data_IF_556887179929
#
_entry.id   IF_556887179929
#
_cell.length_a   1.000
_cell.length_b   1.000
_cell.length_c   1.000
_cell.angle_alpha   90.00
_cell.angle_beta   90.00
_cell.angle_gamma   90.00
#
_symmetry.space_group_name_H-M   'P 1'
#
loop_
_entity.id
_entity.type
_entity.pdbx_description
1 polymer ?
#
# COMPACT_ATOMS: atom_id res chain seq x y z
N UNK A 1 -8.75 -20.96 -18.55
CA UNK A 1 -7.13 -21.74 -18.66
C UNK A 1 -6.00 -20.36 -17.74
N UNK A 2 -6.52 -19.14 -18.23
CA UNK A 2 -5.20 -18.30 -18.20
C UNK A 2 -5.30 -17.64 -17.13
N UNK A 3 -6.36 -17.67 -16.38
CA UNK A 3 -6.35 -16.89 -14.72
C UNK A 3 -6.26 -17.84 -13.70
N UNK A 4 -5.98 -19.20 -14.03
CA UNK A 4 -5.14 -20.05 -13.38
C UNK A 4 -3.60 -19.92 -13.59
N UNK A 5 -3.00 -19.76 -14.83
CA UNK A 5 -1.81 -19.83 -15.09
C UNK A 5 -1.05 -18.55 -14.09
N UNK A 6 -1.84 -17.34 -14.49
CA UNK A 6 -1.38 -16.13 -13.65
C UNK A 6 -1.22 -16.42 -12.23
N UNK A 7 -2.20 -17.02 -12.08
CA UNK A 7 -2.14 -17.29 -10.31
C UNK A 7 -1.53 -17.87 -9.97
N UNK A 8 -1.05 -18.79 -10.56
CA UNK A 8 0.14 -19.82 -10.33
C UNK A 8 1.65 -19.35 -10.01
N UNK A 9 1.85 -18.60 -11.80
CA UNK A 9 2.90 -17.96 -11.41
C UNK A 9 2.83 -17.09 -10.05
N UNK A 10 1.65 -15.92 -9.87
CA UNK A 10 2.28 -14.94 -8.66
C UNK A 10 2.38 -16.05 -7.49
N UNK A 11 2.01 -16.90 -7.31
CA UNK A 11 2.04 -17.72 -6.28
C UNK A 11 4.02 -17.99 -6.10
N UNK A 12 4.28 -18.98 -7.34
CA UNK A 12 5.59 -18.77 -7.15
C UNK A 12 6.64 -18.34 -6.99
N UNK A 13 6.39 -16.26 -7.77
CA UNK A 13 6.81 -15.17 -6.80
C UNK A 13 6.66 -15.40 -5.79
N UNK A 14 6.03 -15.07 -4.91
CA UNK A 14 5.57 -15.17 -3.62
C UNK A 14 6.58 -16.08 -2.85
N UNK A 15 6.28 -17.30 -3.18
CA UNK A 15 7.76 -18.11 -2.57
C UNK A 15 8.43 -17.72 -2.85
N UNK A 16 9.01 -17.89 -3.68
CA UNK A 16 10.66 -17.19 -3.97
C UNK A 16 11.10 -15.90 -3.01
N UNK A 17 10.29 -15.06 -3.37
CA UNK A 17 10.28 -13.76 -2.28
C UNK A 17 10.33 -14.55 -0.55
N UNK A 18 9.20 -15.29 0.24
CA UNK A 18 9.56 -15.30 0.77
C UNK A 18 10.75 -16.48 1.31
N UNK A 19 11.46 -17.47 0.79
CA UNK A 19 12.26 -18.22 0.37
C UNK A 19 13.60 -17.45 0.71
N UNK A 20 13.70 -16.17 -0.01
CA UNK A 20 14.90 -15.39 -0.26
C UNK A 20 14.73 -14.53 1.47
N UNK A 21 13.83 -14.52 1.79
CA UNK A 21 13.61 -13.57 2.92
C UNK A 21 13.88 -14.28 4.48
N UNK A 22 13.48 -16.11 4.26
CA UNK A 22 14.23 -17.00 5.23
C UNK A 22 15.48 -17.21 4.96
N UNK A 23 16.24 -17.25 3.58
CA UNK A 23 17.43 -17.32 3.61
C UNK A 23 18.09 -15.96 4.22
N UNK A 24 17.56 -14.81 4.18
CA UNK A 24 18.39 -13.78 4.36
C UNK A 24 18.16 -14.04 6.13
N UNK A 25 17.02 -14.10 6.87
CA UNK A 25 16.86 -14.01 8.38
C UNK A 25 18.05 -15.39 8.65
N UNK A 26 18.10 -16.23 7.88
CA UNK A 26 19.34 -17.64 8.17
C UNK A 26 20.64 -17.11 8.09
N UNK A 27 20.70 -16.28 7.49
CA UNK A 27 22.75 -15.71 6.75
C UNK A 27 22.66 -14.26 8.27
N UNK A 28 21.42 -13.60 8.57
CA UNK A 28 21.69 -13.00 9.56
C UNK A 28 21.93 -13.64 10.91
N UNK A 29 20.90 -14.71 11.12
CA UNK A 29 21.47 -15.70 12.48
C UNK A 29 22.46 -16.39 12.93
N UNK A 30 23.31 -16.36 11.78
CA UNK A 30 24.07 -17.24 11.39
C UNK A 30 25.68 -16.09 11.64
N UNK A 31 25.72 -14.84 11.35
CA UNK A 31 26.31 -14.19 11.46
C UNK A 31 26.39 -13.92 12.61
N UNK A 32 25.16 -13.16 13.24
CA UNK A 32 25.14 -12.86 14.81
C UNK A 32 25.45 -13.91 16.05
N UNK A 33 25.62 -15.33 15.73
CA UNK A 33 26.03 -16.22 16.34
C UNK A 33 28.17 -16.28 15.99
N UNK A 34 28.20 -15.94 14.93
CA UNK A 34 29.66 -15.56 14.65
C UNK A 34 30.08 -14.49 14.97
N UNK A 35 29.29 -13.89 15.75
CA UNK A 35 29.99 -12.29 16.57
C UNK A 35 30.37 -11.06 15.99
N UNK A 36 29.51 -11.33 14.19
CA UNK A 36 29.73 -10.16 13.59
C UNK A 36 28.65 -9.08 13.73
N UNK A 37 27.36 -8.97 14.40
CA UNK A 37 26.64 -8.56 14.60
C UNK A 37 27.05 -7.52 16.21
N UNK A 38 26.06 -6.65 16.60
CA UNK A 38 25.88 -5.85 17.28
C UNK A 38 25.17 -6.85 18.91
N UNK A 39 24.29 -7.45 18.82
CA UNK A 39 23.54 -7.62 19.79
C UNK A 39 23.43 -9.32 19.40
N UNK A 40 22.94 -10.17 20.26
CA UNK A 40 22.33 -11.34 20.20
C UNK A 40 21.03 -11.75 19.32
N UNK A 41 20.68 -13.11 19.03
CA UNK A 41 19.74 -13.06 18.24
C UNK A 41 18.54 -13.16 18.76
N UNK A 42 18.73 -13.24 20.31
CA UNK A 42 17.38 -12.51 21.30
C UNK A 42 17.60 -11.56 22.01
N UNK A 43 17.72 -10.40 21.57
CA UNK A 43 18.02 -9.42 22.08
C UNK A 43 16.80 -8.14 21.92
N UNK A 44 16.83 -7.63 23.34
CA UNK A 44 15.69 -6.80 23.47
C UNK A 44 16.13 -4.65 22.90
N UNK A 45 17.33 -4.87 22.51
CA UNK A 45 17.49 -3.51 21.96
C UNK A 45 17.15 -2.99 20.70
N UNK A 46 16.76 -3.47 19.79
CA UNK A 46 16.31 -3.09 18.77
C UNK A 46 15.12 -2.85 19.33
N UNK A 47 13.72 -3.03 20.69
CA UNK A 47 13.32 -2.38 20.55
C UNK A 47 13.11 -1.46 21.78
N UNK A 48 14.13 -1.80 22.61
CA UNK A 48 14.13 -0.85 23.43
C UNK A 48 15.67 0.25 23.99
N UNK A 49 16.11 1.26 22.95
CA UNK A 49 17.54 1.83 23.36
C UNK A 49 16.79 3.16 24.13
N UNK A 50 18.03 3.60 24.77
CA UNK A 50 17.92 4.57 25.69
C UNK A 50 17.77 6.14 24.44
N UNK A 51 17.79 6.01 23.10
CA UNK A 51 17.71 7.12 21.93
C UNK A 51 16.52 7.13 21.78
N UNK A 52 15.44 6.59 22.15
CA UNK A 52 14.05 5.91 21.02
C UNK A 52 13.18 7.33 21.63
N UNK A 53 13.30 7.90 21.28
CA UNK A 53 12.49 9.00 21.58
C UNK A 53 11.20 8.69 20.51
N UNK A 54 9.30 8.77 20.86
CA UNK A 54 8.20 8.73 20.56
C UNK A 54 8.57 9.35 19.25
N UNK A 55 8.60 10.38 19.49
CA UNK A 55 8.30 11.48 18.05
C UNK A 55 9.04 10.64 16.44
N UNK A 56 10.26 10.53 16.86
CA UNK A 56 11.21 9.49 16.33
C UNK A 56 10.46 8.19 15.45
N UNK A 57 9.84 7.37 16.66
CA UNK A 57 9.37 6.56 16.15
C UNK A 57 7.79 6.79 15.21
N UNK A 58 7.10 7.67 15.62
CA UNK A 58 5.78 8.20 14.97
C UNK A 58 6.35 8.79 13.52
N UNK A 59 6.87 9.50 13.66
CA UNK A 59 7.51 9.63 12.10
C UNK A 59 8.55 8.95 11.18
N UNK A 60 8.81 7.81 11.79
CA UNK A 60 9.24 6.78 11.03
C UNK A 60 8.19 5.64 10.79
N UNK A 61 6.90 5.47 10.85
CA UNK A 61 5.87 4.88 11.33
C UNK A 61 5.15 5.48 10.88
N UNK A 62 5.31 6.63 10.25
CA UNK A 62 4.60 7.20 9.21
C UNK A 62 5.28 6.96 7.57
N UNK A 63 6.27 7.26 7.06
CA UNK A 63 7.18 6.88 6.36
C UNK A 63 6.83 5.20 5.91
N UNK A 64 7.08 4.27 7.09
CA UNK A 64 6.78 3.16 6.55
C UNK A 64 5.23 2.25 6.64
N UNK A 65 3.89 3.60 6.36
CA UNK A 65 3.26 3.21 6.30
C UNK A 65 2.82 2.93 5.07
N UNK A 66 4.08 3.41 4.08
CA UNK A 66 3.77 3.26 2.39
C UNK A 66 3.97 1.57 2.30
N UNK A 67 4.88 0.65 3.40
CA UNK A 67 5.26 -0.50 3.30
C UNK A 67 3.88 -1.64 3.26
N UNK A 68 2.87 -0.82 3.50
CA UNK A 68 1.28 -1.70 3.92
C UNK A 68 0.64 -1.50 2.89
N UNK A 69 0.99 -0.13 2.27
CA UNK A 69 0.00 -0.07 0.74
C UNK A 69 -0.51 -1.14 -0.33
N UNK A 70 -1.44 -1.35 -0.08
CA UNK A 70 -2.11 -2.73 -1.29
C UNK A 70 -2.57 -3.52 -0.59
N UNK A 71 -2.59 -3.76 0.66
CA UNK A 71 -3.36 -5.12 1.31
C UNK A 71 -5.12 -4.91 0.90
N UNK A 72 -5.68 -3.44 0.82
CA UNK A 72 -6.62 -3.19 0.18
C UNK A 72 -6.90 -3.71 -1.06
N UNK A 73 -6.22 -3.82 -2.02
CA UNK A 73 -6.18 -4.41 -3.63
C UNK A 73 -6.84 -5.48 -3.61
N UNK A 74 -7.14 -6.72 -2.67
CA UNK A 74 -8.06 -7.61 -2.96
C UNK A 74 -9.19 -6.84 -3.06
N UNK A 75 -9.41 -6.02 -2.80
CA UNK A 75 -11.04 -5.50 -3.03
C UNK A 75 -11.62 -5.16 -4.41
N UNK A 76 -10.35 -5.41 -5.24
CA UNK A 76 -10.56 -5.46 -6.81
C UNK A 76 -11.38 -6.36 -6.85
N UNK A 77 -10.31 -7.42 -6.38
CA UNK A 77 -11.40 -9.02 -7.00
C UNK A 77 -12.40 -9.35 -6.17
N UNK A 78 -13.70 -8.58 -5.53
CA UNK A 78 -14.77 -8.56 -4.81
C UNK A 78 -15.75 -9.02 -5.89
N UNK A 79 -15.86 -8.58 -7.36
CA UNK A 79 -16.71 -9.02 -8.07
C UNK A 79 -16.65 -10.63 -8.99
N UNK A 80 -15.46 -10.89 -8.54
CA UNK A 80 -14.98 -12.19 -8.76
C UNK A 80 -14.98 -13.40 -7.92
N UNK A 81 -15.02 -12.77 -6.91
CA UNK A 81 -14.71 -13.79 -5.11
C UNK A 81 -16.47 -14.11 -4.94
N UNK A 82 -16.30 -15.47 -4.66
CA UNK A 82 -17.99 -16.34 -3.96
C UNK A 82 -17.61 -16.28 -2.76
N UNK A 83 -18.84 -15.43 -2.43
CA UNK A 83 -19.14 -15.54 -1.14
C UNK A 83 -18.00 -13.98 -0.22
N UNK A 84 -17.94 -12.99 -1.31
CA UNK A 84 -17.19 -11.52 -1.36
C UNK A 84 -17.07 -10.92 0.43
N UNK A 85 -18.58 -10.83 0.93
CA UNK A 85 -18.76 -10.15 2.21
C UNK A 85 -18.16 -10.99 2.85
N UNK A 86 -17.59 -12.31 3.09
CA UNK A 86 -16.89 -12.97 3.88
C UNK A 86 -15.28 -13.10 3.65
N UNK A 87 -15.46 -13.61 1.98
CA UNK A 87 -13.84 -13.62 1.97
C UNK A 87 -13.02 -12.82 2.13
N UNK A 88 -13.53 -11.36 1.43
CA UNK A 88 -12.23 -10.18 1.13
C UNK A 88 -12.25 -9.45 2.12
N UNK A 89 -13.11 -9.50 3.44
CA UNK A 89 -11.99 -8.74 5.10
C UNK A 89 -11.36 -9.45 5.57
N UNK A 90 -11.34 -11.32 5.41
CA UNK A 90 -10.65 -12.12 5.82
C UNK A 90 -9.31 -11.94 5.29
N UNK A 91 -8.91 -11.88 3.87
CA UNK A 91 -8.01 -11.44 2.83
C UNK A 91 -7.37 -10.20 3.45
N UNK A 92 -8.32 -9.18 3.35
CA UNK A 92 -7.41 -7.87 4.03
C UNK A 92 -6.81 -8.06 5.04
N UNK A 93 -7.40 -8.69 6.11
CA UNK A 93 -6.81 -8.48 7.39
C UNK A 93 -5.60 -9.81 6.92
N UNK A 94 -5.78 -10.82 6.66
CA UNK A 94 -5.01 -11.74 6.63
C UNK A 94 -3.74 -11.07 6.13
N UNK A 95 -3.66 -10.67 4.82
CA UNK A 95 -2.38 -9.70 4.12
C UNK A 95 -1.86 -8.86 5.04
N UNK A 96 -2.74 -7.94 5.93
CA UNK A 96 -2.21 -7.05 6.48
C UNK A 96 -1.12 -7.61 8.26
N UNK A 97 -1.66 -8.82 8.12
CA UNK A 97 -1.44 -9.50 9.59
C UNK A 97 0.16 -10.12 9.19
N UNK A 98 -0.05 -10.57 7.89
CA UNK A 98 1.15 -11.85 7.67
C UNK A 98 2.16 -10.49 7.33
N UNK A 99 1.91 -9.24 6.36
CA UNK A 99 2.61 -8.49 6.05
C UNK A 99 3.52 -7.97 7.40
N UNK A 100 2.36 -7.02 8.55
CA UNK A 100 3.38 -6.86 9.68
C UNK A 100 4.48 -7.69 10.33
N UNK A 101 3.94 -9.03 10.46
CA UNK A 101 4.65 -10.19 11.03
C UNK A 101 6.30 -10.15 9.96
N UNK A 102 6.15 -10.05 9.07
CA UNK A 102 7.37 -10.25 8.37
C UNK A 102 7.83 -9.20 8.51
N UNK A 103 7.41 -7.72 8.40
CA UNK A 103 8.25 -6.47 8.14
C UNK A 103 8.34 -6.40 9.72
N UNK A 104 7.86 -6.83 10.71
CA UNK A 104 8.65 -6.57 12.01
C UNK A 104 10.24 -7.76 12.62
N UNK A 105 9.67 -9.08 11.87
CA UNK A 105 10.21 -10.04 11.91
C UNK A 105 11.72 -9.50 11.30
N UNK A 106 11.73 -9.48 9.82
CA UNK A 106 13.09 -8.53 8.91
C UNK A 106 13.55 -7.51 9.52
N UNK A 107 12.79 -6.92 10.36
CA UNK A 107 13.16 -5.19 10.89
C UNK A 107 14.50 -5.43 11.88
N UNK A 108 13.53 -6.40 12.84
CA UNK A 108 14.16 -7.02 13.99
C UNK A 108 15.96 -7.30 14.03
N UNK A 109 15.71 -8.22 12.63
CA UNK A 109 17.23 -9.15 12.51
C UNK A 109 18.05 -8.20 11.56
N UNK A 110 17.65 -7.24 11.32
CA UNK A 110 17.81 -5.72 10.65
C UNK A 110 18.55 -5.09 11.47
N UNK A 111 17.89 -4.62 12.95
CA UNK A 111 18.11 -3.86 13.66
C UNK A 111 19.58 -4.48 15.01
N UNK A 112 19.04 -5.85 15.13
CA UNK A 112 20.10 -6.39 15.69
C UNK A 112 21.71 -6.65 15.05
N UNK A 113 21.51 -6.57 13.85
CA UNK A 113 23.00 -7.13 13.20
C UNK A 113 23.40 -5.87 12.79
N UNK A 114 22.82 -4.93 12.62
CA UNK A 114 23.52 -3.42 11.86
C UNK A 114 22.30 -1.94 12.78
N UNK A 115 23.48 -1.73 13.67
CA UNK A 115 22.68 -0.82 14.91
C UNK A 115 22.62 0.74 14.07
N UNK A 116 22.11 1.45 14.85
CA UNK A 116 22.03 3.14 14.17
C UNK A 116 23.39 3.71 13.72
N UNK A 117 24.65 3.39 14.30
CA UNK A 117 25.47 4.09 13.75
C UNK A 117 26.38 3.60 12.46
N UNK A 118 25.64 2.03 11.63
CA UNK A 118 26.39 2.20 10.51
C UNK A 118 25.65 3.36 9.86
N UNK A 119 26.38 3.69 8.73
CA UNK A 119 26.49 4.98 7.53
C UNK A 119 26.91 3.73 6.40
N UNK A 120 25.67 3.75 5.77
CA UNK A 120 25.41 3.09 4.29
C UNK A 120 25.75 4.07 3.41
N UNK A 121 26.43 3.65 2.16
CA UNK A 121 27.17 4.89 1.30
C UNK A 121 25.58 5.80 0.22
N UNK A 122 24.18 4.61 0.24
CA UNK A 122 22.97 5.32 -0.32
C UNK A 122 21.95 4.44 0.98
N UNK A 123 21.81 5.70 2.04
CA UNK A 123 20.64 4.76 2.84
C UNK A 123 19.67 4.57 1.84
N UNK A 124 19.10 5.41 1.30
CA UNK A 124 17.68 4.94 0.50
C UNK A 124 17.88 3.58 -0.73
N UNK A 125 18.72 3.24 -0.51
CA UNK A 125 18.90 1.95 -1.44
C UNK A 125 20.22 1.09 -0.42
N UNK A 126 19.94 1.14 0.48
CA UNK A 126 20.86 0.34 1.77
C UNK A 126 20.81 -1.32 1.26
N UNK A 127 19.21 -1.71 1.02
CA UNK A 127 19.57 -2.79 1.25
C UNK A 127 20.06 -3.95 0.57
N UNK A 128 20.64 -3.71 -1.17
CA UNK A 128 21.64 -4.15 -2.10
C UNK A 128 22.95 -4.28 -1.61
N UNK A 129 23.29 -3.55 -0.43
CA UNK A 129 25.03 -2.93 0.36
C UNK A 129 24.31 -4.48 1.25
N UNK A 130 23.13 -4.07 2.12
CA UNK A 130 23.11 -5.27 3.20
C UNK A 130 23.45 -6.41 2.98
N UNK A 131 22.31 -6.31 1.71
CA UNK A 131 22.33 -8.26 1.12
C UNK A 131 24.20 -8.88 0.69
N UNK A 132 24.69 -7.80 0.33
CA UNK A 132 26.34 -7.99 0.06
C UNK A 132 27.23 -8.31 1.86
N UNK A 133 26.87 -7.94 2.55
CA UNK A 133 27.52 -7.69 3.77
C UNK A 133 27.00 -8.95 4.51
N UNK A 134 26.10 -9.43 4.42
CA UNK A 134 25.12 -10.51 5.33
C UNK A 134 25.65 -11.77 4.30
N UNK A 135 25.79 -11.93 3.15
CA UNK A 135 25.28 -13.33 2.25
C UNK A 135 26.52 -13.32 1.28
N UNK A 136 27.39 -11.90 1.15
CA UNK A 136 28.16 -11.79 -0.07
C UNK A 136 27.66 -11.82 -1.22
N UNK A 137 28.60 -11.41 -2.60
CA UNK A 137 28.22 -11.18 -4.01
C UNK A 137 27.31 -12.24 -4.31
N UNK A 138 27.25 -13.72 -4.04
CA UNK A 138 26.09 -14.38 -5.34
C UNK A 138 24.49 -14.21 -4.06
N UNK A 139 24.42 -14.05 -2.54
CA UNK A 139 22.89 -13.11 -2.52
C UNK A 139 22.66 -12.18 -2.56
N UNK A 140 23.52 -11.21 -2.78
CA UNK A 140 23.59 -9.93 -3.44
C UNK A 140 23.04 -9.93 -4.39
N UNK A 141 23.46 -11.04 -5.45
CA UNK A 141 23.16 -10.76 -7.08
C UNK A 141 22.00 -11.50 -7.17
N UNK A 142 21.62 -12.39 -6.51
CA UNK A 142 20.05 -13.50 -6.37
C UNK A 142 18.90 -12.53 -6.00
N UNK A 143 19.45 -11.33 -4.62
CA UNK A 143 18.44 -10.17 -4.18
C UNK A 143 17.97 -9.48 -5.23
N UNK A 144 19.44 -8.82 -5.81
CA UNK A 144 18.80 -7.81 -6.79
C UNK A 144 18.02 -8.11 -8.02
N UNK A 145 18.41 -9.30 -8.53
CA UNK A 145 17.45 -10.14 -9.65
C UNK A 145 16.07 -10.15 -9.36
N UNK A 146 16.12 -10.76 -8.20
CA UNK A 146 14.50 -10.94 -7.01
C UNK A 146 13.85 -8.77 -6.99
N UNK A 147 14.36 -8.80 -6.16
CA UNK A 147 13.97 -7.14 -6.72
C UNK A 147 13.61 -6.46 -7.79
N UNK A 148 14.38 -6.90 -8.46
CA UNK A 148 14.04 -6.03 -9.75
C UNK A 148 12.94 -6.92 -10.74
N UNK A 149 12.60 -8.31 -11.14
CA UNK A 149 11.66 -8.51 -11.10
C UNK A 149 10.22 -8.27 -10.42
N UNK A 150 10.55 -8.20 -8.94
CA UNK A 150 9.13 -7.96 -8.62
C UNK A 150 9.11 -6.34 -8.79
N UNK A 151 9.78 -5.32 -8.59
CA UNK A 151 9.37 -4.10 -9.07
C UNK A 151 8.98 -4.26 -10.41
N UNK A 152 9.47 -4.60 -11.25
CA UNK A 152 8.52 -4.64 -12.94
C UNK A 152 7.36 -5.52 -12.82
N UNK A 153 7.10 -6.23 -11.77
CA UNK A 153 5.64 -7.24 -11.91
C UNK A 153 4.67 -5.94 -11.30
N UNK A 154 4.91 -5.74 -10.05
CA UNK A 154 4.05 -4.56 -9.05
C UNK A 154 4.00 -3.27 -9.93
N UNK A 155 5.16 -2.59 -10.68
CA UNK A 155 5.06 -1.70 -11.54
C UNK A 155 3.87 -1.50 -12.61
N UNK A 156 4.14 -3.07 -13.43
CA UNK A 156 2.95 -3.44 -14.35
C UNK A 156 1.32 -4.24 -13.90
N UNK A 157 1.37 -4.14 -12.97
CA UNK A 157 0.22 -4.58 -11.90
C UNK A 157 -0.44 -3.14 -11.28
N UNK A 158 0.44 -1.99 -10.88
CA UNK A 158 -0.57 -1.01 -10.97
C UNK A 158 -0.57 -0.29 -11.88
N UNK A 159 0.05 0.01 -12.85
CA UNK A 159 0.07 0.63 -14.41
C UNK A 159 -0.83 0.37 -14.55
N UNK A 160 -1.80 -1.44 -15.22
CA UNK A 160 -2.99 -1.35 -15.27
C UNK A 160 -3.79 -1.42 -14.38
N UNK A 161 -4.11 -1.04 -13.50
CA UNK A 161 -4.98 -1.38 -12.17
C UNK A 161 -5.39 0.16 -12.53
N UNK A 162 -4.45 1.62 -12.52
CA UNK A 162 -4.64 2.74 -12.63
C UNK A 162 -5.38 2.75 -13.81
N UNK A 163 -4.63 2.86 -15.19
CA UNK A 163 -5.55 2.40 -16.42
C UNK A 163 -6.61 2.47 -16.59
N UNK A 164 -6.92 1.08 -15.88
CA UNK A 164 -8.59 0.48 -15.96
C UNK A 164 -9.72 1.75 -15.05
N UNK A 165 -9.04 1.81 -13.62
CA UNK A 165 -9.91 2.70 -13.11
C UNK A 165 -10.14 3.82 -13.82
N UNK A 166 -9.09 4.86 -14.29
CA UNK A 166 -9.04 6.18 -15.31
C UNK A 166 -10.29 5.81 -16.61
N UNK A 167 -10.11 4.59 -17.07
CA UNK A 167 -11.41 4.00 -17.75
C UNK A 167 -12.48 4.03 -17.32
N UNK A 168 -13.08 3.10 -16.34
CA UNK A 168 -14.07 3.38 -16.06
C UNK A 168 -14.83 4.78 -15.34
N UNK A 169 -13.81 5.44 -14.72
CA UNK A 169 -14.34 6.68 -14.73
C UNK A 169 -14.61 7.74 -16.05
N UNK A 170 -13.90 7.44 -16.89
CA UNK A 170 -14.30 8.25 -18.32
C UNK A 170 -15.70 7.26 -18.95
N UNK A 171 -15.36 5.88 -18.44
CA UNK A 171 -17.29 5.12 -19.03
C UNK A 171 -18.27 5.66 -18.54
N UNK A 172 -18.14 6.27 -17.16
CA UNK A 172 -19.44 7.03 -16.40
C UNK A 172 -19.44 7.91 -16.12
N UNK A 173 -19.05 8.54 -16.94
CA UNK A 173 -18.88 10.38 -17.33
C UNK A 173 -18.27 10.86 -15.93
N UNK A 174 -17.61 10.45 -14.98
CA UNK A 174 -16.72 11.36 -13.90
C UNK A 174 -15.37 11.88 -14.93
N UNK A 175 -15.01 11.59 -15.87
CA UNK A 175 -14.35 12.16 -16.35
C UNK A 175 -14.52 12.06 -18.15
N UNK A 176 -13.95 13.27 -18.83
CA UNK A 176 -13.76 13.08 -20.26
C UNK A 176 -14.13 11.48 -21.06
N UNK A 177 -15.40 11.37 -21.14
CA UNK A 177 -15.35 10.06 -22.29
C UNK A 177 -14.28 9.91 -23.11
N UNK A 178 -14.54 11.38 -23.93
CA UNK A 178 -13.47 10.84 -25.63
C UNK A 178 -12.08 11.07 -24.82
N UNK A 179 -11.61 11.20 -23.91
CA UNK A 179 -10.13 10.54 -23.60
C UNK A 179 -9.95 9.79 -22.64
N UNK A 180 -10.78 9.26 -21.54
CA UNK A 180 -10.36 8.39 -21.02
C UNK A 180 -11.18 7.18 -21.29
N UNK A 181 -12.69 7.12 -21.39
CA UNK A 181 -13.35 6.14 -22.35
C UNK A 181 -12.88 5.24 -23.12
N UNK A 182 -11.59 6.28 -24.07
CA UNK A 182 -11.37 5.63 -25.08
C UNK A 182 -10.63 4.13 -25.13
N UNK A 183 -11.09 3.33 -25.77
CA UNK A 183 -9.93 1.51 -25.69
C UNK A 183 -9.99 1.42 -27.22
N UNK A 184 -8.35 0.91 -27.18
CA UNK A 184 -7.75 0.61 -28.78
C UNK A 184 -8.44 -0.28 -29.43
N UNK A 185 -9.03 -0.27 -30.63
CA UNK A 185 -10.13 -1.36 -31.50
C UNK A 185 -9.36 -2.53 -31.69
N UNK A 186 -7.80 -2.65 -31.51
CA UNK A 186 -6.91 -4.00 -32.02
C UNK A 186 -6.60 -4.31 -31.03
N UNK A 187 -5.92 -3.77 -29.38
CA UNK A 187 -5.40 -4.04 -28.69
C UNK A 187 -6.37 -4.63 -27.67
N UNK A 188 -7.83 -3.64 -27.52
CA UNK A 188 -8.81 -4.13 -26.32
C UNK A 188 -8.58 -3.21 -24.98
N UNK A 189 -7.51 -2.44 -24.89
CA UNK A 189 -7.01 -1.54 -24.08
C UNK A 189 -7.45 0.05 -23.95
N UNK A 190 -7.28 0.42 -22.45
CA UNK A 190 -7.31 2.33 -22.88
C UNK A 190 -6.01 2.40 -23.04
N UNK A 191 -5.65 2.63 -23.88
CA UNK A 191 -3.94 3.03 -24.44
C UNK A 191 -3.81 4.03 -24.16
N UNK A 192 -4.74 5.24 -24.10
CA UNK A 192 -4.53 6.97 -23.78
C UNK A 192 -4.30 6.78 -21.99
N UNK A 193 -5.49 5.91 -20.87
CA UNK A 193 -4.71 6.05 -20.19
C UNK A 193 -3.64 5.71 -19.65
N UNK A 194 -3.10 4.61 -20.36
CA UNK A 194 -1.73 3.96 -19.88
C UNK A 194 -0.50 4.59 -20.65
N UNK A 195 -0.65 5.20 -21.23
CA UNK A 195 0.40 6.61 -21.69
C UNK A 195 0.51 7.83 -20.82
N UNK A 196 -1.21 8.11 -20.35
CA UNK A 196 -0.96 9.02 -19.40
C UNK A 196 -0.07 8.80 -18.14
N UNK A 197 -1.05 7.15 -17.06
CA UNK A 197 -0.44 7.06 -16.51
C UNK A 197 1.18 6.56 -16.76
N UNK A 198 1.99 6.42 -17.56
CA UNK A 198 2.91 6.15 -18.17
C UNK A 198 3.69 7.41 -17.62
N UNK A 199 3.41 8.76 -18.37
CA UNK A 199 4.19 9.95 -18.42
C UNK A 199 4.12 10.40 -17.04
N UNK A 200 3.13 10.13 -15.89
CA UNK A 200 3.15 10.99 -14.56
C UNK A 200 4.06 9.93 -13.58
N UNK A 201 4.30 8.07 -14.28
CA UNK A 201 4.90 7.61 -13.26
C UNK A 201 6.63 8.01 -13.73
N UNK A 202 7.22 8.23 -14.74
CA UNK A 202 8.44 9.11 -15.27
C UNK A 202 7.98 10.03 -14.45
N UNK A 203 7.17 11.20 -13.87
CA UNK A 203 7.91 12.23 -12.74
C UNK A 203 8.52 12.08 -11.30
N UNK A 204 8.11 10.44 -11.25
CA UNK A 204 8.87 9.99 -10.08
C UNK A 204 10.48 9.68 -9.80
N UNK A 205 10.83 10.22 -11.16
CA UNK A 205 12.38 10.20 -11.54
C UNK A 205 12.94 10.83 -10.90
N UNK A 206 12.11 12.43 -10.63
CA UNK A 206 12.34 13.75 -9.73
C UNK A 206 12.52 13.67 -8.47
N UNK A 207 11.65 12.60 -8.13
CA UNK A 207 11.62 12.50 -6.27
C UNK A 207 12.29 11.99 -5.52
N UNK A 208 12.84 12.37 -4.20
CA UNK A 208 13.61 11.89 -3.61
C UNK A 208 12.63 10.05 -2.66
N UNK A 209 13.23 9.24 -1.83
CA UNK A 209 12.30 8.52 -1.31
C UNK A 209 11.44 8.62 -0.52
N UNK A 210 11.62 10.08 0.14
CA UNK A 210 10.93 10.48 1.78
C UNK A 210 9.61 11.15 0.77
N UNK A 211 9.75 12.19 -0.39
CA UNK A 211 8.60 12.80 -0.97
C UNK A 211 7.89 11.63 -1.90
N UNK A 212 8.30 11.08 -2.36
CA UNK A 212 7.84 9.88 -3.08
C UNK A 212 6.97 8.92 -2.21
N UNK A 213 6.77 8.65 -1.25
CA UNK A 213 6.37 8.08 0.04
C UNK A 213 5.44 8.60 0.47
N UNK A 214 6.03 9.73 1.02
CA UNK A 214 4.72 10.96 1.67
C UNK A 214 3.94 11.20 0.76
N UNK A 215 4.14 11.43 -0.34
CA UNK A 215 2.93 11.70 -1.72
C UNK A 215 1.78 10.39 -1.76
N UNK A 216 2.47 9.12 -2.02
CA UNK A 216 1.67 8.09 -1.57
C UNK A 216 0.62 7.56 -0.31
N UNK A 217 1.72 8.17 0.83
CA UNK A 217 0.50 8.15 1.92
C UNK A 217 -0.17 9.14 2.06
N UNK A 218 -0.21 10.15 1.76
CA UNK A 218 -1.33 11.65 1.36
C UNK A 218 -2.58 10.76 0.79
N UNK A 219 -2.44 10.31 -0.10
CA UNK A 219 -3.82 9.74 -0.93
C UNK A 219 -4.47 8.18 0.20
N UNK A 220 -3.41 7.83 0.84
CA UNK A 220 -4.10 6.71 1.39
C UNK A 220 -4.70 6.88 2.75
N UNK A 221 -4.10 7.89 3.64
CA UNK A 221 -4.59 8.77 4.46
C UNK A 221 -5.82 9.08 4.55
N UNK A 222 -5.97 9.92 3.32
CA UNK A 222 -7.20 10.87 2.60
C UNK A 222 -8.18 9.15 2.84
N UNK A 223 -8.39 8.37 2.01
CA UNK A 223 -8.69 7.14 2.05
C UNK A 223 -9.27 6.75 3.24
N UNK A 224 -8.12 6.15 4.11
CA UNK A 224 -8.49 5.88 5.73
C UNK A 224 -9.26 6.61 6.09
N UNK A 225 -9.18 7.97 6.06
CA UNK A 225 -9.69 8.83 6.73
C UNK A 225 -11.51 8.45 6.56
N UNK A 226 -11.80 8.56 5.26
CA UNK A 226 -12.92 8.20 4.65
C UNK A 226 -14.03 7.31 4.86
N UNK A 227 -12.85 6.10 4.77
CA UNK A 227 -13.07 4.75 5.46
C UNK A 227 -14.10 4.56 6.87
N UNK A 228 -13.24 4.86 7.89
CA UNK A 228 -13.45 5.21 9.39
C UNK A 228 -14.35 5.92 9.14
N UNK A 229 -14.41 7.24 9.09
CA UNK A 229 -15.59 7.78 8.93
C UNK A 229 -17.11 7.20 8.28
N UNK A 230 -16.84 6.85 7.29
CA UNK A 230 -18.31 6.23 6.85
C UNK A 230 -18.73 5.15 7.38
N UNK A 231 -17.70 4.20 7.97
CA UNK A 231 -18.04 3.08 9.35
C UNK A 231 -19.42 3.66 9.94
N UNK A 232 -18.62 4.60 10.73
CA UNK A 232 -19.33 5.55 11.67
C UNK A 232 -20.88 6.13 11.10
N UNK A 233 -20.84 6.77 10.00
CA UNK A 233 -21.69 7.25 9.60
C UNK A 233 -22.53 6.15 8.96
N UNK A 234 -22.71 5.53 8.53
CA UNK A 234 -23.49 4.38 7.93
C UNK A 234 -23.92 2.96 8.93
N UNK A 235 -23.23 2.87 9.93
CA UNK A 235 -23.78 1.65 10.85
C UNK A 235 -23.95 2.12 11.97
N UNK A 236 -23.50 3.59 12.61
CA UNK A 236 -23.64 4.14 13.59
C UNK A 236 -24.92 5.20 13.71
N UNK A 237 -24.87 6.16 12.75
CA UNK A 237 -25.72 7.19 12.86
C UNK A 237 -26.88 6.53 12.45
N UNK A 238 -26.93 5.78 11.00
CA UNK A 238 -27.97 5.78 10.21
C UNK A 238 -28.25 4.27 10.80
N UNK A 239 -28.11 3.17 11.43
CA UNK A 239 -27.98 2.16 11.85
C UNK A 239 -29.20 1.64 12.76
N UNK A 240 -29.96 2.69 13.42
CA UNK A 240 -31.13 2.68 14.37
C UNK A 240 -30.47 2.78 15.90
N UNK A 241 -31.37 3.08 16.84
CA UNK A 241 -31.65 3.08 17.99
C UNK A 241 -31.04 2.07 19.25
N UNK A 242 -31.44 0.79 19.16
CA UNK A 242 -31.25 -0.21 19.89
C UNK A 242 -29.90 -0.97 19.74
N UNK A 243 -28.78 -0.97 20.28
CA UNK A 243 -27.42 -1.45 20.19
C UNK A 243 -26.91 -2.30 20.82
N UNK A 244 -26.70 -3.44 20.93
CA UNK A 244 -25.99 -4.29 21.34
C UNK A 244 -24.14 -3.51 21.60
N UNK A 245 -23.55 -3.95 23.45
CA UNK A 245 -22.15 -3.36 23.12
C UNK A 245 -21.39 -3.62 22.30
N UNK A 246 -21.15 -4.75 21.86
CA UNK A 246 -20.33 -5.58 20.92
C UNK A 246 -20.53 -4.50 19.47
N UNK A 247 -21.63 -4.01 19.04
CA UNK A 247 -22.27 -3.37 18.22
C UNK A 247 -21.43 -2.05 18.19
N UNK A 248 -21.72 -1.22 19.46
CA UNK A 248 -20.97 -0.04 19.57
C UNK A 248 -19.51 -0.37 19.76
N UNK A 249 -18.82 -1.07 19.97
CA UNK A 249 -17.55 -1.69 20.08
C UNK A 249 -16.95 -1.69 18.81
N UNK A 250 -17.79 -2.14 17.90
CA UNK A 250 -17.23 -2.51 16.57
C UNK A 250 -17.87 -1.46 15.69
N UNK A 251 -18.76 -0.34 15.43
CA UNK A 251 -18.67 0.30 14.62
C UNK A 251 -19.04 1.56 15.23
N UNK A 252 -18.01 2.19 16.30
CA UNK A 252 -17.88 3.39 16.94
C UNK A 252 -16.88 3.14 17.59
N UNK A 253 -16.18 2.08 18.27
CA UNK A 253 -14.58 2.72 18.80
C UNK A 253 -13.55 2.47 18.18
N UNK A 254 -13.85 1.35 17.25
CA UNK A 254 -12.55 0.27 16.72
C UNK A 254 -12.68 1.53 15.51
N UNK A 255 -13.80 2.27 14.42
CA UNK A 255 -13.53 3.28 13.42
C UNK A 255 -12.30 4.74 14.41
N UNK A 256 -13.63 4.58 15.34
CA UNK A 256 -12.82 5.98 16.32
C UNK A 256 -11.15 5.75 16.85
N UNK A 257 -10.55 4.55 17.19
CA UNK A 257 -9.15 4.40 17.05
C UNK A 257 -8.45 4.24 16.24
N UNK A 258 -9.01 3.88 14.96
CA UNK A 258 -8.32 3.80 13.57
C UNK A 258 -7.84 5.17 13.34
N UNK A 259 -9.30 6.29 13.32
CA UNK A 259 -9.67 7.59 13.00
C UNK A 259 -8.27 8.17 13.70
N UNK A 260 -7.96 8.00 14.81
CA UNK A 260 -7.36 8.72 15.63
C UNK A 260 -6.39 8.31 15.74
N UNK A 261 -5.44 7.19 15.15
CA UNK A 261 -4.53 6.60 14.47
C UNK A 261 -3.89 7.34 13.36
N UNK A 262 -4.84 7.17 12.12
CA UNK A 262 -4.64 7.76 11.23
C UNK A 262 -4.36 9.58 11.29
N UNK A 263 -5.28 10.37 12.03
CA UNK A 263 -4.80 11.61 12.60
C UNK A 263 -3.29 11.88 13.15
N UNK A 264 -2.94 10.55 14.18
CA UNK A 264 -1.74 11.08 14.45
C UNK A 264 -0.41 10.91 13.01
N UNK A 265 -0.77 9.97 12.44
CA UNK A 265 0.66 9.81 11.39
C UNK A 265 -0.07 11.37 10.12
N UNK A 266 -1.76 11.82 10.09
CA UNK A 266 -1.66 12.65 9.29
C UNK A 266 -0.74 14.13 9.94
N UNK A 267 -0.48 14.70 11.26
CA UNK A 267 -0.06 15.41 11.86
C UNK A 267 1.84 14.90 12.01
N UNK A 268 1.99 13.97 11.69
CA UNK A 268 3.80 13.53 11.51
C UNK A 268 4.11 13.18 9.66
N UNK A 269 2.71 13.38 8.32
CA UNK A 269 3.31 13.59 7.52
C UNK A 269 4.59 14.84 7.00
N UNK A 270 5.54 14.48 6.04
CA UNK A 270 5.98 15.88 5.54
C UNK A 270 5.33 16.92 4.84
N UNK A 271 6.12 18.00 5.21
CA UNK A 271 4.91 19.44 4.96
C UNK A 271 4.70 19.60 3.49
N UNK A 272 5.95 19.26 2.75
CA UNK A 272 5.84 19.57 1.28
C UNK A 272 4.81 18.47 0.39
N UNK A 273 4.63 17.16 0.65
CA UNK A 273 3.72 16.52 0.64
C UNK A 273 2.34 16.44 0.77
N UNK A 274 2.22 16.92 2.31
CA UNK A 274 1.09 17.73 2.29
C UNK A 274 0.53 19.24 1.61
N UNK A 275 1.34 19.86 1.40
CA UNK A 275 0.98 20.99 0.69
C UNK A 275 0.61 20.44 -0.78
N UNK A 276 1.62 19.68 -1.05
CA UNK A 276 1.09 19.02 -2.76
C UNK A 276 -0.45 18.45 -2.70
N UNK A 277 -0.02 17.38 -1.78
CA UNK A 277 -1.23 16.68 -1.71
C UNK A 277 -2.62 18.10 -1.60
N UNK A 278 -3.01 18.34 -0.65
CA UNK A 278 -3.37 19.62 -0.83
C UNK A 278 -4.19 19.90 -1.60
N UNK A 279 -3.35 20.50 -2.68
CA UNK A 279 -3.39 20.88 -3.98
C UNK A 279 -3.97 20.54 -4.75
N UNK A 280 -3.49 19.02 -4.97
CA UNK A 280 -4.20 17.98 -6.00
C UNK A 280 -5.52 17.96 -5.55
N UNK A 281 -5.91 17.31 -4.07
CA UNK A 281 -7.60 17.35 -3.41
C UNK A 281 -7.95 18.85 -3.58
N UNK A 282 -7.55 20.30 -3.79
CA UNK A 282 -8.26 21.15 -3.76
C UNK A 282 -8.43 20.83 -5.15
N UNK A 283 -7.82 20.36 -6.64
CA UNK A 283 -8.15 20.49 -8.03
C UNK A 283 -9.05 19.30 -7.83
N UNK A 284 -9.42 18.45 -7.22
CA UNK A 284 -9.98 17.18 -7.12
C UNK A 284 -11.63 18.00 -6.77
N UNK A 285 -11.82 18.40 -5.77
CA UNK A 285 -12.67 19.00 -5.16
C UNK A 285 -13.48 20.24 -6.07
N UNK A 286 -12.61 20.70 -6.32
CA UNK A 286 -12.70 21.89 -7.69
C UNK A 286 -13.36 21.40 -8.63
N UNK A 287 -13.10 20.06 -9.07
CA UNK A 287 -13.52 19.04 -10.51
C UNK A 287 -15.00 19.04 -10.33
N UNK A 288 -14.87 18.02 -8.49
CA UNK A 288 -16.06 17.69 -8.27
C UNK A 288 -17.42 18.62 -8.36
N UNK A 289 -16.97 19.93 -7.52
CA UNK A 289 -17.60 20.59 -7.62
C UNK A 289 -18.45 21.52 -8.92
N UNK A 290 -17.44 21.87 -10.21
CA UNK A 290 -17.82 21.53 -11.00
C UNK A 290 -18.51 20.78 -11.99
N UNK A 291 -18.69 19.22 -12.00
CA UNK A 291 -19.06 18.14 -12.31
C UNK A 291 -20.54 18.14 -11.66
N UNK A 292 -20.76 18.41 -10.49
CA UNK A 292 -21.82 18.52 -9.46
C UNK A 292 -22.93 19.60 -9.78
N UNK A 293 -22.33 20.79 -10.91
CA UNK A 293 -23.38 21.91 -10.50
C UNK A 293 -23.14 22.89 -9.35
N UNK A 294 -22.39 22.71 -8.29
CA UNK A 294 -22.40 22.94 -6.83
C UNK A 294 -23.62 22.31 -6.07
N UNK A 295 -23.12 20.76 -6.25
CA UNK A 295 -23.86 19.86 -5.38
C UNK A 295 -25.34 20.18 -5.66
N UNK A 296 -25.66 20.66 -6.69
CA UNK A 296 -27.28 20.78 -7.08
C UNK A 296 -27.56 19.27 -8.00
N UNK A 297 -26.62 18.07 -8.08
CA UNK A 297 -26.39 17.06 -8.68
C UNK A 297 -25.89 16.30 -8.34
N UNK A 298 -26.97 15.15 -7.95
CA UNK A 298 -26.01 13.84 -7.18
C UNK A 298 -24.56 13.62 -8.19
N UNK A 299 -23.37 13.52 -6.97
CA UNK A 299 -22.43 13.02 -7.84
C UNK A 299 -22.07 11.69 -8.82
N UNK A 300 -21.68 11.10 -10.07
CA UNK A 300 -21.83 10.22 -10.72
C UNK A 300 -21.68 9.14 -10.33
N UNK A 301 -22.61 8.04 -10.23
CA UNK A 301 -22.61 6.85 -9.63
C UNK A 301 -21.86 5.87 -10.80
N UNK A 302 -20.63 5.04 -10.35
CA UNK A 302 -20.65 3.63 -10.76
C UNK A 302 -21.62 3.04 -10.86
N UNK A 303 -21.80 2.61 -12.18
CA UNK A 303 -22.80 1.44 -12.87
C UNK A 303 -22.05 0.05 -12.30
N UNK A 304 -22.83 -0.23 -11.51
CA UNK A 304 -22.38 -1.58 -11.04
C UNK A 304 -22.60 -2.57 -12.47
N UNK A 305 -21.46 -2.98 -13.16
CA UNK A 305 -22.13 -3.97 -13.81
C UNK A 305 -22.94 -5.09 -13.75
N UNK A 306 -24.33 -5.02 -14.45
CA UNK A 306 -25.13 -5.70 -14.49
C UNK A 306 -24.84 -7.46 -14.74
N UNK A 307 -23.90 -7.92 -14.74
CA UNK A 307 -23.84 -9.41 -14.31
C UNK A 307 -24.12 -10.07 -13.56
N UNK A 308 -25.92 -10.18 -14.04
CA UNK A 308 -27.21 -10.72 -13.72
C UNK A 308 -26.30 -11.96 -13.94
N UNK A 309 -26.51 -12.89 -12.99
CA UNK A 309 -26.20 -14.34 -13.78
C UNK A 309 -27.37 -14.91 -14.61
N UNK A 310 -27.10 -14.81 -15.72
CA UNK A 310 -28.08 -15.67 -16.56
C UNK A 310 -27.96 -17.30 -16.63
N UNK A 311 -28.63 -17.44 -15.85
CA UNK A 311 -29.53 -18.85 -15.41
C UNK A 311 -28.28 -20.24 -15.86
#
# INVERSE_FOLDING_TARGET
KSVNLVANFNTVFVLVQLAIIVVFIGLVIHGLNNGEGTATVLSTQPFFSEHAHLSAMVAGATILCFSFLGFDAVTTLSEETRDAGRVIPRAIFLTALYGGVIFITVSYFLQSYFPTNVRFKEPDAALPEIALYVGGKLFQSIFLCATFINTLASGLASQASVSRLLYVMGRDNVLPERIFGFVHPKWRTPSINVLIVGMVALSAISFDLVTATALINFGALVAFTFVNLSVIVHFYVRGGRNRSLKEHFHYLVLPLLGAAIVAVLWLNLESTSLVMGLIWAGLGFGYLFYLTRSFSRPPPRFQESELSPTQ
#
